data_IF_831390076195
#
_entry.id   IF_831390076195
#
_cell.length_a   1.000
_cell.length_b   1.000
_cell.length_c   1.000
_cell.angle_alpha   90.00
_cell.angle_beta   90.00
_cell.angle_gamma   90.00
#
_symmetry.space_group_name_H-M   'P 1'
#
loop_
_entity.id
_entity.type
_entity.pdbx_description
1 polymer ?
#
# COMPACT_ATOMS: atom_id res chain seq x y z
N UNK A 1 -51.83 -14.83 25.90
CA UNK A 1 -50.23 -14.47 26.11
C UNK A 1 -49.01 -14.84 24.95
N UNK A 2 -49.08 -13.70 24.47
CA UNK A 2 -49.07 -13.54 22.76
C UNK A 2 -46.99 -12.55 22.93
N UNK A 3 -46.23 -13.18 22.85
CA UNK A 3 -44.58 -13.03 23.25
C UNK A 3 -44.46 -11.76 21.92
N UNK A 4 -44.41 -10.32 22.43
CA UNK A 4 -44.15 -9.34 21.44
C UNK A 4 -43.04 -9.79 20.91
N UNK A 5 -42.67 -9.84 19.13
CA UNK A 5 -41.48 -9.76 18.50
C UNK A 5 -40.87 -8.16 18.72
N UNK A 6 -39.41 -8.62 19.55
CA UNK A 6 -38.58 -7.45 19.35
C UNK A 6 -37.89 -6.64 18.01
N UNK A 7 -38.70 -6.16 17.27
CA UNK A 7 -38.60 -5.49 15.43
C UNK A 7 -37.21 -4.75 16.21
N UNK A 8 -36.10 -5.35 15.72
CA UNK A 8 -34.88 -5.24 15.68
C UNK A 8 -34.58 -4.07 14.62
N UNK A 9 -34.77 -3.11 14.52
CA UNK A 9 -34.71 -1.80 13.29
C UNK A 9 -33.62 -1.51 13.36
N UNK A 10 -32.83 -2.52 12.27
CA UNK A 10 -31.62 -1.37 11.50
C UNK A 10 -31.97 0.07 10.89
N UNK A 11 -32.30 0.87 11.58
CA UNK A 11 -32.31 2.02 10.65
C UNK A 11 -31.12 2.34 10.30
N UNK A 12 -31.28 2.03 8.61
CA UNK A 12 -30.65 2.84 8.03
C UNK A 12 -30.30 3.84 7.80
N UNK A 13 -29.45 4.24 8.15
CA UNK A 13 -28.71 5.87 8.10
C UNK A 13 -28.83 6.46 6.82
N UNK A 14 -30.15 6.75 6.68
CA UNK A 14 -30.63 7.61 5.33
C UNK A 14 -30.11 9.25 5.51
N UNK A 15 -28.60 9.17 5.83
CA UNK A 15 -27.72 10.65 6.60
C UNK A 15 -27.83 11.60 4.70
N UNK A 16 -28.65 12.14 4.33
CA UNK A 16 -28.41 12.71 3.00
C UNK A 16 -27.79 14.17 3.24
N UNK A 17 -26.86 14.10 4.65
CA UNK A 17 -25.87 14.92 4.59
C UNK A 17 -24.39 14.68 5.24
N UNK A 18 -24.40 12.89 5.10
CA UNK A 18 -22.80 12.90 4.67
C UNK A 18 -22.26 12.86 3.93
N UNK A 19 -20.72 14.15 4.24
CA UNK A 19 -19.65 13.86 3.69
C UNK A 19 -18.46 13.11 3.73
N UNK A 20 -18.39 12.25 3.11
CA UNK A 20 -16.80 12.04 3.43
C UNK A 20 -15.47 12.49 2.58
N UNK A 21 -14.39 13.05 3.24
CA UNK A 21 -13.18 13.42 2.28
C UNK A 21 -12.00 12.44 2.77
N UNK A 22 -11.45 12.17 1.23
CA UNK A 22 -10.36 11.28 1.37
C UNK A 22 -9.75 11.93 0.88
N UNK A 23 -7.90 11.91 1.45
CA UNK A 23 -6.88 12.62 1.10
C UNK A 23 -6.04 11.87 1.43
N UNK A 24 -5.44 11.75 -0.35
CA UNK A 24 -3.82 11.25 -0.69
C UNK A 24 -2.71 12.08 0.58
N UNK A 25 -1.98 11.41 0.75
CA UNK A 25 -0.51 12.14 1.60
C UNK A 25 0.31 12.20 0.94
N UNK A 26 1.59 11.92 -0.23
CA UNK A 26 1.99 12.25 -0.65
C UNK A 26 1.97 13.57 -2.07
N UNK A 27 2.82 14.45 -1.87
CA UNK A 27 2.14 15.52 -2.89
C UNK A 27 1.10 16.11 -2.85
N UNK A 28 0.22 15.78 -1.81
CA UNK A 28 -1.53 15.99 -1.69
C UNK A 28 -1.55 16.66 -0.44
N UNK A 29 -1.14 16.13 0.81
CA UNK A 29 -1.11 17.17 2.00
C UNK A 29 0.46 16.97 2.83
N UNK A 30 1.73 16.43 2.57
CA UNK A 30 2.41 16.57 2.95
C UNK A 30 3.30 16.47 1.62
N UNK A 31 4.41 17.37 1.83
CA UNK A 31 5.83 17.20 0.96
C UNK A 31 6.79 16.45 1.76
N UNK A 32 7.24 15.35 1.32
CA UNK A 32 8.86 14.92 2.10
C UNK A 32 10.18 16.09 2.11
N UNK A 33 10.12 16.31 2.94
CA UNK A 33 11.85 17.40 2.97
C UNK A 33 12.49 16.63 1.95
N UNK A 34 12.97 15.66 2.15
CA UNK A 34 13.54 15.67 0.78
C UNK A 34 13.04 14.24 -0.05
N UNK A 35 13.03 14.70 -1.51
CA UNK A 35 12.27 13.74 -2.20
C UNK A 35 13.57 12.17 -3.00
N UNK A 36 12.49 11.45 -2.24
CA UNK A 36 13.26 9.80 -2.92
C UNK A 36 13.56 8.87 -1.58
N UNK A 37 13.29 9.25 -0.15
CA UNK A 37 13.36 8.47 0.92
C UNK A 37 13.35 7.37 0.98
N UNK A 38 11.97 7.00 0.35
CA UNK A 38 11.21 5.96 0.01
C UNK A 38 12.10 4.66 -0.65
N UNK A 39 13.60 5.47 -1.82
CA UNK A 39 14.14 4.24 -2.23
C UNK A 39 14.92 4.37 -1.32
N UNK A 40 15.80 5.11 -0.69
CA UNK A 40 16.77 5.02 0.10
C UNK A 40 16.52 3.85 1.36
N UNK A 41 15.47 3.50 1.95
CA UNK A 41 15.18 2.12 1.99
C UNK A 41 14.63 0.67 2.02
N UNK A 42 14.29 1.45 0.24
CA UNK A 42 13.80 0.11 -0.51
C UNK A 42 14.44 -0.65 -1.26
N UNK A 43 15.72 0.33 -1.88
CA UNK A 43 16.59 -0.40 -2.70
C UNK A 43 17.72 -1.67 -1.64
N UNK A 44 17.96 -1.18 -0.54
CA UNK A 44 18.84 -1.87 0.32
C UNK A 44 18.16 -3.27 0.45
N UNK A 45 16.97 -2.85 1.21
CA UNK A 45 16.21 -3.92 1.12
C UNK A 45 15.72 -4.98 0.01
N UNK A 46 15.61 -4.80 -1.03
CA UNK A 46 15.33 -5.63 -2.37
C UNK A 46 16.73 -6.38 -2.67
N UNK A 47 17.95 -5.72 -2.46
CA UNK A 47 18.69 -6.01 -2.80
C UNK A 47 19.05 -7.04 -1.76
N UNK A 48 18.57 -6.68 -0.20
CA UNK A 48 19.06 -8.69 0.97
C UNK A 48 17.96 -8.99 0.39
N UNK A 49 16.77 -8.96 0.10
CA UNK A 49 15.87 -10.14 -0.06
C UNK A 49 15.73 -10.43 -1.43
N UNK A 50 15.76 -9.93 -2.54
CA UNK A 50 15.70 -10.54 -3.66
C UNK A 50 17.04 -10.62 -4.60
N UNK A 51 18.29 -10.29 -4.08
CA UNK A 51 19.83 -9.78 -4.69
C UNK A 51 19.80 -8.84 -5.77
N UNK A 52 18.67 -8.49 -5.92
CA UNK A 52 18.31 -7.14 -6.50
C UNK A 52 17.30 -6.12 -6.20
N UNK A 53 17.44 -4.81 -7.06
CA UNK A 53 16.68 -3.54 -6.65
C UNK A 53 16.31 -3.53 -8.18
N UNK A 54 16.53 -4.31 -9.12
CA UNK A 54 15.90 -4.13 -10.24
C UNK A 54 16.07 -2.69 -11.04
N UNK A 55 15.26 -2.29 -11.59
CA UNK A 55 14.80 -0.90 -11.81
C UNK A 55 14.19 0.40 -11.02
N UNK A 56 14.40 -0.01 -9.75
CA UNK A 56 14.17 0.88 -8.55
C UNK A 56 14.29 2.44 -8.33
N UNK A 57 15.37 2.89 -8.83
CA UNK A 57 16.68 3.63 -9.02
C UNK A 57 16.18 4.64 -10.02
N UNK A 58 15.55 3.44 -11.11
CA UNK A 58 15.26 4.88 -12.63
C UNK A 58 13.74 5.04 -12.57
N UNK A 59 13.17 4.52 -11.73
CA UNK A 59 11.09 4.75 -11.58
C UNK A 59 11.51 5.63 -10.82
N UNK A 60 9.75 6.45 -11.66
CA UNK A 60 8.93 7.17 -10.84
C UNK A 60 8.00 6.70 -9.91
N UNK A 61 8.63 6.90 -8.73
CA UNK A 61 7.05 6.09 -7.90
C UNK A 61 5.80 6.58 -7.40
N UNK A 62 5.66 7.99 -7.71
CA UNK A 62 4.16 8.58 -7.13
C UNK A 62 3.26 8.43 -7.56
N UNK A 63 2.48 7.79 -6.69
CA UNK A 63 1.48 7.28 -7.05
C UNK A 63 1.00 6.21 -6.73
N UNK A 64 2.16 5.05 -6.73
CA UNK A 64 2.30 3.82 -6.72
C UNK A 64 1.63 3.43 -5.17
N UNK A 65 1.35 2.27 -4.31
CA UNK A 65 1.81 1.73 -3.57
C UNK A 65 2.28 1.09 -3.29
N UNK A 66 3.37 0.48 -2.02
CA UNK A 66 4.77 -0.38 -2.34
C UNK A 66 5.33 -1.67 -2.51
N UNK A 67 3.93 -2.62 -2.72
CA UNK A 67 3.56 -3.39 -3.34
C UNK A 67 3.43 -2.90 -4.78
N UNK A 68 3.05 -2.57 -5.38
CA UNK A 68 3.39 -1.90 -7.10
C UNK A 68 4.05 -1.39 -7.47
N UNK A 69 5.30 -0.32 -6.64
CA UNK A 69 6.71 -0.54 -6.68
C UNK A 69 7.74 -1.29 -7.33
N UNK A 70 7.26 -2.59 -5.54
CA UNK A 70 8.33 -3.73 -5.74
C UNK A 70 7.63 -4.57 -7.59
N UNK A 71 6.63 -5.12 -7.19
CA UNK A 71 6.27 -5.45 -8.57
C UNK A 71 6.83 -5.12 -9.88
N UNK A 72 6.67 -3.61 -10.26
CA UNK A 72 7.21 -2.90 -10.91
C UNK A 72 8.58 -2.91 -11.05
N UNK A 73 9.46 -2.92 -10.32
CA UNK A 73 11.03 -2.81 -9.95
C UNK A 73 11.75 -4.38 -10.55
N UNK A 74 10.78 -5.44 -10.02
CA UNK A 74 11.46 -6.90 -10.26
C UNK A 74 11.06 -7.42 -11.58
N UNK A 75 10.06 -6.34 -12.45
CA UNK A 75 9.38 -7.30 -13.44
C UNK A 75 10.51 -7.47 -14.56
N UNK A 76 11.66 -6.41 -14.74
CA UNK A 76 12.35 -6.81 -15.63
C UNK A 76 13.48 -8.17 -15.47
N UNK A 77 13.34 -8.42 -14.06
CA UNK A 77 14.39 -9.75 -13.97
C UNK A 77 13.44 -11.22 -13.68
N UNK A 78 12.52 -10.94 -14.32
CA UNK A 78 11.30 -12.45 -14.08
C UNK A 78 10.99 -12.69 -13.12
N UNK A 79 11.37 -12.13 -11.55
CA UNK A 79 10.13 -12.39 -10.15
C UNK A 79 8.81 -11.60 -10.14
N UNK A 80 8.21 -13.05 -9.87
CA UNK A 80 6.53 -13.01 -9.94
C UNK A 80 6.09 -12.52 -8.65
N UNK A 81 5.18 -11.64 -9.03
CA UNK A 81 4.03 -11.43 -7.70
C UNK A 81 3.90 -12.38 -6.55
N UNK A 82 3.64 -13.66 -7.29
CA UNK A 82 3.58 -15.31 -6.56
C UNK A 82 4.74 -14.86 -5.16
N UNK A 83 5.92 -15.37 -6.16
CA UNK A 83 7.15 -15.02 -5.26
C UNK A 83 7.72 -13.66 -4.62
N UNK A 84 7.46 -12.31 -4.88
CA UNK A 84 7.43 -11.07 -3.71
C UNK A 84 6.33 -11.88 -2.69
N UNK A 85 5.10 -12.31 -2.54
CA UNK A 85 3.72 -12.52 -1.64
C UNK A 85 4.59 -13.34 -0.95
N UNK A 86 5.49 -14.33 -1.45
CA UNK A 86 5.87 -15.68 -0.84
C UNK A 86 6.78 -14.96 0.31
N UNK A 87 7.71 -14.04 -0.07
CA UNK A 87 8.37 -13.30 0.94
C UNK A 87 8.42 -12.19 1.71
N UNK A 88 6.80 -11.59 1.87
CA UNK A 88 6.21 -10.87 2.31
C UNK A 88 6.83 -10.64 3.98
N UNK A 89 6.61 -10.88 4.66
CA UNK A 89 7.64 -11.34 6.18
C UNK A 89 8.62 -11.14 6.13
N UNK A 90 9.74 -11.35 5.04
CA UNK A 90 11.07 -10.75 5.32
C UNK A 90 11.17 -9.68 5.10
N UNK A 91 10.16 -9.09 3.35
CA UNK A 91 10.20 -7.06 3.51
C UNK A 91 9.40 -6.39 4.81
N UNK A 92 8.51 -7.78 5.71
CA UNK A 92 8.33 -6.44 6.49
C UNK A 92 9.66 -6.39 7.59
N UNK A 93 10.43 -7.72 7.92
CA UNK A 93 11.21 -7.31 8.65
C UNK A 93 12.65 -6.09 8.43
N UNK A 94 12.45 -6.11 7.12
CA UNK A 94 13.46 -5.04 6.73
C UNK A 94 12.87 -3.29 6.88
N UNK A 95 11.72 -3.55 7.23
CA UNK A 95 11.14 -1.82 7.51
C UNK A 95 11.38 -1.52 8.96
#
# INVERSE_FOLDING_TARGET
>A
MKISNMDSRTQQIRDSSLRVLLWDLDGTLVRGARYGIFKDYTVPMLESVFGTAGCLHEMIVSGMTDLQIVEEALRGEGITREQISARKDELQSCY
#
